data_IF_737775255546
#
_entry.id   IF_737775255546
#
_cell.length_a   1.000
_cell.length_b   1.000
_cell.length_c   1.000
_cell.angle_alpha   90.00
_cell.angle_beta   90.00
_cell.angle_gamma   90.00
#
_symmetry.space_group_name_H-M   'P 1'
#
loop_
_entity.id
_entity.type
_entity.pdbx_description
1 polymer ?
#
# COMPACT_ATOMS: atom_id res chain seq x y z
N UNK A 1 -6.28 15.88 -15.13
CA UNK A 1 -6.81 15.36 -16.05
C UNK A 1 -5.42 15.33 -17.04
N UNK A 2 -6.01 14.09 -18.11
CA UNK A 2 -5.06 14.23 -19.18
C UNK A 2 -5.79 14.67 -20.88
N UNK A 3 -5.55 15.01 -21.53
CA UNK A 3 -6.31 15.45 -22.83
C UNK A 3 -6.30 13.91 -23.77
N UNK A 4 -7.03 13.39 -24.04
CA UNK A 4 -7.44 11.85 -24.36
C UNK A 4 -6.56 12.36 -25.79
N UNK A 5 -6.03 11.14 -26.73
CA UNK A 5 -5.18 11.35 -27.50
C UNK A 5 -5.79 11.37 -28.97
N UNK A 6 -5.89 12.00 -30.08
CA UNK A 6 -6.27 12.12 -31.06
C UNK A 6 -7.79 12.45 -31.87
N UNK A 7 -7.83 12.80 -30.56
CA UNK A 7 -9.50 14.19 -30.47
C UNK A 7 -9.03 15.60 -30.62
N UNK A 8 -7.93 15.73 -30.37
CA UNK A 8 -7.52 17.49 -30.73
C UNK A 8 -7.32 17.89 -28.74
N UNK A 9 -7.27 19.19 -28.07
CA UNK A 9 -7.62 20.03 -27.10
C UNK A 9 -9.20 20.10 -27.42
N UNK A 10 -10.43 19.81 -27.04
CA UNK A 10 -11.72 20.42 -27.25
C UNK A 10 -12.66 19.85 -25.82
N UNK A 11 -13.35 20.87 -25.43
CA UNK A 11 -14.65 20.59 -24.75
C UNK A 11 -15.09 19.04 -24.25
N UNK A 12 -14.91 18.10 -23.13
CA UNK A 12 -15.11 16.88 -23.00
C UNK A 12 -14.09 15.95 -23.48
N UNK A 13 -13.24 16.19 -24.22
CA UNK A 13 -11.90 15.42 -24.76
C UNK A 13 -10.62 15.38 -23.83
N UNK A 14 -11.17 15.04 -22.76
CA UNK A 14 -10.09 14.60 -21.87
C UNK A 14 -10.52 13.80 -20.79
N UNK A 15 -9.49 12.59 -19.55
CA UNK A 15 -9.86 11.85 -18.95
C UNK A 15 -9.33 12.13 -17.43
N UNK A 16 -10.11 12.59 -16.39
CA UNK A 16 -9.26 12.41 -14.93
C UNK A 16 -9.19 11.46 -14.25
N UNK A 17 -7.71 11.07 -14.45
CA UNK A 17 -7.08 10.07 -13.62
C UNK A 17 -6.74 10.58 -12.39
N UNK A 18 -6.62 9.51 -11.23
CA UNK A 18 -6.20 9.85 -9.92
C UNK A 18 -5.07 10.74 -9.60
N UNK A 19 -4.51 11.56 -8.97
CA UNK A 19 -2.76 12.05 -8.59
C UNK A 19 -2.54 11.08 -7.50
N UNK A 20 -1.00 11.00 -8.01
CA UNK A 20 -0.17 10.42 -7.01
C UNK A 20 -0.59 9.96 -5.64
N UNK A 21 -0.76 9.26 -4.70
CA UNK A 21 -1.73 9.29 -3.29
C UNK A 21 -2.58 8.89 -3.14
N UNK A 22 -3.40 8.62 -4.27
CA UNK A 22 -5.41 7.99 -4.18
C UNK A 22 -5.49 7.40 -5.60
N UNK A 23 -6.36 6.88 -5.25
CA UNK A 23 -6.75 5.74 -6.48
C UNK A 23 -8.47 5.93 -6.61
N UNK A 24 -9.13 5.21 -7.39
CA UNK A 24 -10.31 4.93 -7.80
C UNK A 24 -10.77 4.45 -7.57
N UNK A 25 -12.44 4.76 -6.77
CA UNK A 25 -13.46 4.02 -5.78
C UNK A 25 -13.30 2.36 -6.40
N UNK A 26 -14.15 2.35 -7.49
CA UNK A 26 -14.44 1.34 -7.99
C UNK A 26 -13.07 0.37 -9.10
N UNK A 27 -12.32 -0.17 -7.97
CA UNK A 27 -11.61 -0.63 -8.33
C UNK A 27 -11.19 -2.20 -9.42
N UNK A 28 -12.65 -2.65 -9.63
CA UNK A 28 -13.03 -3.83 -10.19
C UNK A 28 -13.36 -3.00 -11.74
N UNK A 29 -13.69 -1.69 -11.87
CA UNK A 29 -13.81 -1.09 -13.37
C UNK A 29 -12.38 -0.91 -14.53
N UNK A 30 -13.23 -1.72 -15.47
CA UNK A 30 -11.81 -1.57 -16.81
C UNK A 30 -11.64 -0.19 -16.56
N UNK A 31 -12.49 0.71 -16.84
CA UNK A 31 -11.76 2.27 -16.89
C UNK A 31 -11.37 3.11 -15.34
N UNK A 32 -10.64 2.91 -15.19
CA UNK A 32 -10.35 3.73 -13.82
C UNK A 32 -10.27 5.49 -13.94
N UNK A 33 -11.04 5.80 -14.31
CA UNK A 33 -10.86 6.94 -15.47
C UNK A 33 -12.46 7.67 -15.00
N UNK A 34 -12.30 9.27 -14.50
CA UNK A 34 -13.92 10.22 -14.99
C UNK A 34 -13.23 10.28 -16.23
N UNK A 35 -14.64 10.27 -16.81
CA UNK A 35 -14.75 10.96 -18.36
C UNK A 35 -14.82 12.32 -18.13
N UNK A 36 -14.01 13.58 -19.51
CA UNK A 36 -14.31 15.10 -19.34
C UNK A 36 -15.99 14.84 -19.39
N UNK A 37 -16.75 14.31 -20.36
CA UNK A 37 -17.65 14.64 -21.37
C UNK A 37 -18.62 14.63 -19.89
N UNK A 38 -18.63 13.50 -18.89
CA UNK A 38 -19.42 12.98 -17.69
C UNK A 38 -19.50 14.46 -16.92
N UNK A 39 -18.11 14.35 -16.55
CA UNK A 39 -18.12 15.85 -15.58
C UNK A 39 -18.43 16.85 -16.22
N UNK A 40 -18.45 17.23 -17.12
CA UNK A 40 -18.82 18.32 -17.84
C UNK A 40 -20.43 18.69 -18.09
N UNK A 41 -21.16 17.62 -18.25
CA UNK A 41 -22.33 17.13 -18.24
C UNK A 41 -23.30 17.41 -16.93
N UNK A 42 -22.52 16.59 -15.82
CA UNK A 42 -23.27 16.66 -14.65
C UNK A 42 -22.95 18.43 -14.06
N UNK A 43 -21.85 19.16 -14.40
CA UNK A 43 -21.74 20.36 -14.02
C UNK A 43 -22.34 21.23 -14.54
N UNK A 44 -23.04 21.44 -15.72
CA UNK A 44 -23.86 21.74 -16.39
C UNK A 44 -24.85 22.06 -16.00
N UNK A 45 -25.73 20.58 -15.48
CA UNK A 45 -26.63 20.36 -14.88
C UNK A 45 -26.93 21.48 -13.18
N UNK A 46 -25.87 20.99 -12.82
CA UNK A 46 -25.46 22.04 -11.30
C UNK A 46 -25.28 23.47 -11.42
N UNK A 47 -25.21 23.83 -12.69
CA UNK A 47 -24.72 25.56 -12.81
C UNK A 47 -26.37 25.68 -13.26
N UNK A 48 -27.41 24.94 -14.03
CA UNK A 48 -28.73 25.24 -13.98
C UNK A 48 -29.87 25.01 -13.28
N UNK A 49 -28.83 24.08 -12.13
CA UNK A 49 -29.91 24.33 -10.74
C UNK A 49 -31.05 23.32 -10.84
N UNK A 50 -30.04 22.19 -11.83
CA UNK A 50 -31.21 20.89 -12.18
C UNK A 50 -30.79 19.57 -10.82
N UNK A 51 -30.71 18.41 -10.66
CA UNK A 51 -30.98 17.27 -10.24
C UNK A 51 -29.69 16.83 -10.86
N UNK A 52 -28.23 17.19 -10.30
CA UNK A 52 -26.98 16.26 -10.60
C UNK A 52 -26.22 15.65 -9.56
N UNK A 53 -24.95 15.05 -9.98
CA UNK A 53 -23.99 13.85 -9.57
C UNK A 53 -22.75 14.80 -8.72
N UNK A 54 -22.63 15.89 -9.72
CA UNK A 54 -21.75 16.73 -9.31
C UNK A 54 -21.42 17.28 -8.13
N UNK A 55 -22.64 17.91 -7.59
CA UNK A 55 -23.14 18.19 -6.17
C UNK A 55 -22.40 16.85 -4.74
N UNK A 56 -22.52 15.93 -5.57
CA UNK A 56 -22.35 15.18 -4.45
C UNK A 56 -20.78 14.99 -4.02
N UNK A 57 -20.36 15.10 -2.86
CA UNK A 57 -18.74 14.71 -2.66
C UNK A 57 -18.06 13.69 -3.30
N UNK A 58 -19.07 12.59 -2.91
CA UNK A 58 -18.56 11.47 -3.63
C UNK A 58 -18.55 10.46 -5.33
N UNK A 59 -18.58 11.92 -6.26
CA UNK A 59 -18.94 11.19 -7.43
C UNK A 59 -18.00 11.26 -8.62
N UNK A 60 -17.12 12.61 -8.09
CA UNK A 60 -16.04 12.59 -9.26
C UNK A 60 -14.81 12.64 -8.03
N UNK A 61 -14.20 11.80 -7.23
CA UNK A 61 -13.49 12.03 -6.19
C UNK A 61 -12.79 10.70 -5.90
N UNK A 62 -11.37 10.80 -6.13
CA UNK A 62 -10.46 9.76 -5.35
C UNK A 62 -10.37 9.09 -3.68
N UNK A 63 -10.22 8.59 -3.95
CA UNK A 63 -9.70 8.18 -2.30
C UNK A 63 -8.34 7.91 -2.05
N UNK A 64 -8.11 8.21 -0.78
CA UNK A 64 -6.21 8.51 -0.39
C UNK A 64 -5.94 6.80 -0.17
N UNK A 65 -4.87 6.75 -1.01
CA UNK A 65 -3.83 5.34 -0.54
C UNK A 65 -3.39 4.99 1.19
N UNK A 66 -3.08 3.92 1.44
CA UNK A 66 -2.47 3.38 2.79
C UNK A 66 -1.65 4.25 3.11
N UNK A 67 -1.08 4.96 4.57
CA UNK A 67 -0.12 5.41 5.03
C UNK A 67 1.48 4.83 4.21
N UNK A 68 2.21 5.80 3.86
CA UNK A 68 3.28 5.31 3.38
C UNK A 68 3.78 4.98 1.96
N UNK A 69 2.32 5.05 0.94
CA UNK A 69 2.49 4.67 -0.05
C UNK A 69 1.98 6.09 -1.15
N UNK A 70 2.89 6.07 -2.14
CA UNK A 70 2.89 7.09 -3.32
C UNK A 70 1.81 6.64 -4.30
N UNK A 71 1.55 5.31 -4.72
CA UNK A 71 0.80 4.57 -5.67
C UNK A 71 0.51 3.47 -5.42
N UNK A 72 -1.33 3.54 -5.19
CA UNK A 72 -1.39 2.36 -4.51
C UNK A 72 -3.13 1.51 -6.09
N UNK A 73 -3.22 0.75 -5.97
CA UNK A 73 -4.87 0.23 -6.58
C UNK A 73 -5.94 0.61 -6.12
N UNK A 74 -5.76 0.08 -5.04
CA UNK A 74 -6.93 -0.33 -4.08
C UNK A 74 -6.60 0.24 -2.79
N UNK A 75 -7.54 0.63 -1.45
CA UNK A 75 -6.63 0.84 0.32
C UNK A 75 -6.00 -0.16 0.55
N UNK A 76 -5.23 -1.28 0.31
CA UNK A 76 -4.60 -2.44 0.74
C UNK A 76 -3.51 -1.22 1.25
N UNK A 77 -2.27 -1.91 2.26
CA UNK A 77 -1.74 -1.41 3.12
C UNK A 77 -0.14 -2.03 1.92
N UNK A 78 0.73 -1.20 1.24
CA UNK A 78 1.55 -1.41 0.35
C UNK A 78 3.28 -1.67 1.45
N UNK A 79 3.35 -1.26 2.64
CA UNK A 79 4.44 -1.34 3.46
C UNK A 79 3.50 -2.43 4.29
N UNK A 80 4.24 -3.85 5.24
CA UNK A 80 3.86 -4.06 5.69
C UNK A 80 3.59 -3.64 6.57
N UNK A 81 2.43 -3.81 6.82
CA UNK A 81 1.19 -2.94 8.28
C UNK A 81 2.24 -3.16 9.78
N UNK A 82 2.28 -2.01 10.47
CA UNK A 82 2.98 -2.23 11.72
C UNK A 82 2.16 -3.20 12.68
N UNK A 83 2.85 -4.66 12.07
CA UNK A 83 2.30 -5.79 12.32
C UNK A 83 3.24 -5.57 14.13
N UNK A 84 2.44 -5.55 15.58
CA UNK A 84 2.88 -5.62 16.27
C UNK A 84 3.57 -7.26 16.62
N UNK A 85 2.87 -8.13 16.02
CA UNK A 85 3.48 -8.94 16.61
C UNK A 85 4.63 -9.38 15.27
N UNK A 86 5.15 -8.92 14.37
CA UNK A 86 6.45 -9.26 13.68
C UNK A 86 7.30 -8.38 14.54
N UNK A 87 7.60 -7.46 15.27
CA UNK A 87 8.09 -6.73 15.89
C UNK A 87 8.14 -7.63 17.06
N UNK A 88 7.27 -8.27 17.84
CA UNK A 88 7.72 -8.71 18.71
C UNK A 88 7.87 -10.34 18.77
N UNK A 89 7.62 -10.97 17.37
CA UNK A 89 8.82 -12.43 16.87
C UNK A 89 9.97 -12.17 16.86
N UNK A 90 10.33 -10.79 16.30
CA UNK A 90 11.73 -10.20 16.03
C UNK A 90 12.87 -10.34 17.26
N UNK A 91 11.82 -10.17 18.42
CA UNK A 91 12.47 -9.44 19.50
C UNK A 91 12.67 -10.58 20.28
N UNK A 92 11.57 -11.70 20.45
CA UNK A 92 11.44 -13.10 21.15
C UNK A 92 12.45 -14.23 20.18
N UNK A 93 12.89 -14.08 19.44
CA UNK A 93 13.79 -15.17 18.47
C UNK A 93 15.24 -14.41 18.62
N UNK A 94 15.65 -12.94 18.98
CA UNK A 94 17.00 -12.51 19.26
C UNK A 94 17.04 -13.02 20.45
N UNK A 95 16.25 -12.90 21.74
CA UNK A 95 16.19 -13.34 23.03
C UNK A 95 16.88 -14.55 23.12
N UNK A 96 15.95 -15.83 22.34
CA UNK A 96 15.94 -17.19 22.49
C UNK A 96 17.55 -16.95 21.69
N UNK A 97 17.87 -16.61 20.83
CA UNK A 97 19.73 -16.80 20.27
C UNK A 97 20.81 -16.31 21.43
N UNK A 98 20.33 -15.43 22.09
CA UNK A 98 21.65 -14.45 23.27
C UNK A 98 21.32 -15.57 24.37
N UNK A 99 20.02 -16.27 24.73
CA UNK A 99 20.40 -16.93 25.93
C UNK A 99 21.15 -18.38 25.56
N UNK A 100 20.65 -19.41 24.36
CA UNK A 100 21.23 -20.53 23.92
C UNK A 100 22.78 -20.82 23.52
N UNK A 101 23.05 -19.42 22.95
CA UNK A 101 24.36 -19.27 22.52
C UNK A 101 25.52 -19.20 23.76
N UNK A 102 25.75 -18.44 24.91
CA UNK A 102 26.19 -18.88 25.70
C UNK A 102 26.20 -19.88 26.84
N UNK A 103 24.70 -20.67 27.03
CA UNK A 103 24.71 -21.87 27.30
C UNK A 103 25.00 -22.63 26.49
N UNK A 104 24.93 -23.04 25.42
CA UNK A 104 25.75 -23.72 24.56
C UNK A 104 27.60 -23.88 24.46
N UNK A 105 27.96 -22.87 24.56
CA UNK A 105 29.42 -22.25 24.75
C UNK A 105 29.64 -22.56 26.09
N UNK A 106 29.01 -21.94 27.11
CA UNK A 106 29.23 -22.90 28.93
C UNK A 106 29.52 -24.68 28.64
N UNK A 107 28.38 -25.47 27.87
CA UNK A 107 28.29 -26.77 27.92
C UNK A 107 29.56 -27.34 27.43
N UNK A 108 29.83 -26.84 26.03
CA UNK A 108 30.73 -27.11 25.15
C UNK A 108 31.93 -26.96 26.11
N UNK A 109 32.83 -25.92 26.77
CA UNK A 109 33.76 -25.28 27.60
C UNK A 109 34.05 -26.82 28.85
N UNK A 110 32.47 -26.74 29.31
CA UNK A 110 32.98 -27.82 30.69
C UNK A 110 32.52 -29.13 30.30
N UNK A 111 32.11 -30.00 28.84
CA UNK A 111 32.06 -30.99 28.48
C UNK A 111 33.00 -31.28 27.04
N UNK A 112 33.76 -30.32 26.96
CA UNK A 112 34.80 -29.99 25.90
C UNK A 112 35.75 -30.95 26.47
N UNK A 113 36.24 -30.97 28.04
CA UNK A 113 37.52 -31.80 29.07
C UNK A 113 37.22 -32.78 29.22
N UNK A 114 36.24 -33.16 28.04
CA UNK A 114 35.81 -34.69 28.15
C UNK A 114 36.34 -35.30 26.80
N UNK A 115 36.73 -34.54 25.99
CA UNK A 115 36.75 -35.13 24.52
C UNK A 115 38.13 -35.23 24.15
N UNK A 116 39.03 -34.14 24.84
CA UNK A 116 40.52 -34.41 24.75
C UNK A 116 41.25 -35.39 25.07
N UNK A 117 40.59 -35.95 26.23
CA UNK A 117 41.26 -37.51 26.64
C UNK A 117 40.92 -38.72 25.77
N UNK A 118 39.87 -38.44 24.45
CA UNK A 118 40.25 -39.47 23.53
C UNK A 118 40.52 -39.50 22.01
N UNK A 119 41.31 -38.44 22.25
CA UNK A 119 42.00 -37.70 20.72
C UNK A 119 43.80 -37.93 21.15
N UNK A 120 43.73 -38.77 22.40
CA UNK A 120 45.12 -39.05 23.05
C UNK A 120 45.42 -40.23 23.50
N UNK A 121 45.57 -41.66 22.41
CA UNK A 121 46.17 -42.87 22.59
C UNK A 121 45.59 -43.53 23.86
#
# INVERSE_FOLDING_TARGET
CVPVPGLGFRRGSYRCVCRRGFYFPNTTAENRFYNGSDIEEEYEKHLSNQMNLYSKITAFECLPCAEGCEACVDGSPCVAALNWVVRTTIFALACFVISCLPFIVYFTIKYGHVRVSLEQC
#
